data_IF_146290148097
#
_entry.id   IF_146290148097
#
_cell.length_a   1.000
_cell.length_b   1.000
_cell.length_c   1.000
_cell.angle_alpha   90.00
_cell.angle_beta   90.00
_cell.angle_gamma   90.00
#
_symmetry.space_group_name_H-M   'P 1'
#
loop_
_entity.id
_entity.type
_entity.pdbx_description
1 polymer ?
#
# COMPACT_ATOMS: atom_id res chain seq x y z
N UNK A 1 -13.44 36.71 61.70
CA UNK A 1 -14.23 36.42 60.49
C UNK A 1 -13.33 35.26 59.57
N UNK A 2 -14.12 34.08 59.23
CA UNK A 2 -13.54 33.02 58.36
C UNK A 2 -13.87 33.37 57.20
N UNK A 3 -12.37 32.56 56.31
CA UNK A 3 -13.04 32.65 55.00
C UNK A 3 -12.49 31.24 54.45
N UNK A 4 -13.53 30.47 55.13
CA UNK A 4 -13.22 28.83 54.30
C UNK A 4 -13.69 29.13 52.77
N UNK A 5 -12.54 28.06 51.58
CA UNK A 5 -13.03 27.85 50.62
C UNK A 5 -11.69 26.96 49.78
N UNK A 6 -12.03 25.83 50.33
CA UNK A 6 -11.45 24.37 49.92
C UNK A 6 -12.27 24.11 48.65
N UNK A 7 -11.49 24.48 47.51
CA UNK A 7 -12.04 23.26 46.22
C UNK A 7 -11.04 22.80 45.88
N UNK A 8 -11.44 21.31 45.58
CA UNK A 8 -11.85 20.32 44.74
C UNK A 8 -11.07 19.77 44.14
N UNK A 9 -10.21 18.90 43.91
CA UNK A 9 -9.34 17.72 42.83
C UNK A 9 -10.52 17.59 41.70
N UNK A 10 -9.78 17.46 40.40
CA UNK A 10 -10.23 16.29 39.17
C UNK A 10 -9.06 15.30 39.39
N UNK A 11 -9.78 14.67 39.69
CA UNK A 11 -9.33 13.00 39.63
C UNK A 11 -8.93 12.83 38.22
N UNK A 12 -7.58 12.74 37.19
CA UNK A 12 -8.65 12.82 35.75
C UNK A 12 -7.47 10.61 35.93
N UNK A 13 -9.21 10.20 36.03
CA UNK A 13 -8.88 8.79 35.30
C UNK A 13 -8.57 8.73 33.79
N UNK A 14 -7.62 8.60 33.51
CA UNK A 14 -6.97 8.50 32.18
C UNK A 14 -7.31 6.53 31.97
N UNK A 15 -8.82 6.31 31.34
CA UNK A 15 -8.95 5.02 31.26
C UNK A 15 -8.40 4.85 29.72
N UNK A 16 -7.07 4.23 29.92
CA UNK A 16 -6.29 3.90 28.31
C UNK A 16 -6.68 2.38 28.42
N UNK A 17 -7.59 2.78 27.33
CA UNK A 17 -8.43 1.58 26.59
C UNK A 17 -7.38 0.79 25.94
N UNK A 18 -6.73 -0.13 26.34
CA UNK A 18 -5.68 -0.97 25.27
C UNK A 18 -7.03 -1.80 23.85
N UNK A 19 -7.21 -1.04 23.41
CA UNK A 19 -7.72 -1.53 22.16
C UNK A 19 -6.92 -2.11 21.07
N UNK A 20 -6.49 -3.74 21.28
CA UNK A 20 -5.74 -4.04 20.13
C UNK A 20 -5.97 -4.35 18.81
N UNK A 21 -6.02 -3.34 17.87
CA UNK A 21 -6.66 -3.52 16.42
C UNK A 21 -5.85 -4.02 16.35
N UNK A 22 -5.97 -5.38 15.58
CA UNK A 22 -5.50 -6.79 15.06
C UNK A 22 -4.12 -5.71 14.31
N UNK A 23 -3.05 -6.89 15.00
CA UNK A 23 -1.71 -6.88 14.46
C UNK A 23 -1.79 -8.20 13.31
N UNK A 24 -2.79 -8.33 12.51
CA UNK A 24 -2.74 -8.95 11.30
C UNK A 24 -2.20 -8.00 9.98
N UNK A 25 -0.65 -7.49 10.41
CA UNK A 25 0.07 -7.30 9.18
C UNK A 25 -0.31 -8.67 7.85
N UNK A 26 -1.21 -8.85 7.24
CA UNK A 26 -0.79 -9.82 6.39
C UNK A 26 0.03 -8.86 5.32
N UNK A 27 1.73 -9.87 5.64
CA UNK A 27 2.57 -9.46 5.04
C UNK A 27 2.47 -9.10 3.46
N UNK A 28 2.35 -7.43 3.18
CA UNK A 28 1.98 -7.58 1.41
C UNK A 28 3.55 -7.94 0.58
N UNK A 29 2.87 -9.34 0.09
CA UNK A 29 4.06 -10.10 -0.87
C UNK A 29 3.52 -10.12 -1.98
N UNK A 30 1.96 -9.19 -2.22
CA UNK A 30 2.15 -9.37 -3.63
C UNK A 30 2.72 -7.71 -4.08
N UNK A 31 2.62 -6.62 -3.46
CA UNK A 31 3.29 -5.18 -3.76
C UNK A 31 4.48 -5.21 -3.86
N UNK A 32 5.41 -5.97 -3.44
CA UNK A 32 7.14 -5.89 -4.02
C UNK A 32 7.45 -6.99 -5.20
N UNK A 33 6.21 -8.05 -5.27
CA UNK A 33 6.64 -8.65 -6.55
C UNK A 33 5.76 -7.97 -7.80
N UNK A 34 4.91 -7.43 -7.63
CA UNK A 34 4.26 -6.60 -8.78
C UNK A 34 5.27 -5.69 -9.36
N UNK A 35 5.99 -4.59 -8.67
CA UNK A 35 6.93 -3.93 -8.42
C UNK A 35 7.84 -4.82 -9.30
N UNK A 36 8.75 -5.54 -8.70
CA UNK A 36 9.67 -6.14 -9.50
C UNK A 36 9.35 -6.44 -10.67
N UNK A 37 8.19 -7.10 -11.10
CA UNK A 37 8.04 -7.53 -12.35
C UNK A 37 7.74 -6.18 -13.39
N UNK A 38 6.81 -5.10 -13.48
CA UNK A 38 6.53 -3.52 -13.41
C UNK A 38 8.11 -3.34 -14.04
N UNK A 39 9.04 -3.65 -13.40
CA UNK A 39 10.54 -3.04 -13.60
C UNK A 39 11.59 -3.45 -14.37
N UNK A 40 11.16 -4.97 -14.65
CA UNK A 40 11.45 -5.73 -15.91
C UNK A 40 10.62 -5.34 -17.49
N UNK A 41 9.76 -4.99 -16.68
CA UNK A 41 8.60 -4.84 -18.06
C UNK A 41 9.01 -3.39 -18.11
N UNK A 42 9.81 -2.31 -17.82
CA UNK A 42 10.01 -1.32 -18.04
C UNK A 42 11.62 -1.58 -18.76
N UNK A 43 12.16 -1.93 -18.47
CA UNK A 43 13.67 -2.19 -18.94
C UNK A 43 13.36 -3.17 -20.28
N UNK A 44 12.09 -3.48 -20.59
CA UNK A 44 11.80 -3.89 -21.87
C UNK A 44 11.63 -3.08 -22.73
N UNK A 45 11.15 -1.43 -22.46
CA UNK A 45 10.67 -0.50 -23.01
C UNK A 45 11.88 0.10 -23.49
N UNK A 46 12.60 0.53 -22.07
CA UNK A 46 13.98 1.05 -22.43
C UNK A 46 14.65 0.23 -22.76
N UNK A 47 14.86 -0.54 -23.21
CA UNK A 47 15.97 -1.82 -23.92
C UNK A 47 16.12 -0.96 -25.48
N UNK A 48 17.04 -0.70 -25.84
CA UNK A 48 17.68 -0.57 -27.60
C UNK A 48 17.50 -1.81 -28.68
N UNK A 49 17.61 -2.91 -27.96
CA UNK A 49 17.63 -4.46 -28.51
C UNK A 49 16.44 -4.97 -28.36
N UNK A 50 15.24 -4.72 -27.96
CA UNK A 50 14.16 -5.15 -28.19
C UNK A 50 13.06 -4.82 -29.25
N UNK A 51 12.19 -5.34 -30.21
CA UNK A 51 11.47 -4.96 -31.34
C UNK A 51 10.64 -4.09 -30.74
N UNK A 52 10.25 -3.05 -31.77
CA UNK A 52 9.24 -2.43 -31.41
C UNK A 52 7.67 -2.34 -30.58
N UNK A 53 6.82 -3.96 -31.49
CA UNK A 53 5.98 -4.31 -31.20
C UNK A 53 5.85 -5.22 -29.45
N UNK A 54 7.24 -5.59 -29.06
CA UNK A 54 7.37 -5.84 -27.84
C UNK A 54 7.26 -4.57 -26.76
N UNK A 55 8.11 -3.98 -27.43
CA UNK A 55 8.00 -2.65 -26.31
C UNK A 55 6.66 -1.89 -26.32
N UNK A 56 5.62 -1.99 -27.45
CA UNK A 56 4.68 -1.52 -27.15
C UNK A 56 3.37 -2.20 -26.35
N UNK A 57 3.68 -3.74 -26.48
CA UNK A 57 2.93 -4.77 -25.64
C UNK A 57 3.71 -4.23 -23.87
N UNK A 58 4.74 -4.13 -23.91
CA UNK A 58 5.19 -3.87 -22.40
C UNK A 58 4.56 -2.75 -21.81
N UNK A 59 5.03 -1.80 -22.37
CA UNK A 59 3.67 -0.50 -22.25
C UNK A 59 2.45 -0.12 -22.19
N UNK A 60 1.72 -1.04 -23.07
CA UNK A 60 0.31 -1.60 -22.30
C UNK A 60 0.48 -2.32 -21.38
N UNK A 61 1.18 -2.82 -21.02
CA UNK A 61 1.14 -3.79 -19.34
C UNK A 61 1.49 -2.78 -18.37
N UNK A 62 2.14 -1.93 -18.85
CA UNK A 62 2.50 -1.01 -17.55
C UNK A 62 1.04 -0.03 -17.34
N UNK A 63 0.77 0.90 -18.48
CA UNK A 63 -0.38 1.25 -18.51
C UNK A 63 -1.82 0.77 -17.92
N UNK A 64 -1.90 -0.82 -18.23
CA UNK A 64 -2.86 -1.40 -17.83
C UNK A 64 -2.98 -1.98 -16.32
N UNK A 65 -1.47 -1.32 -15.76
CA UNK A 65 -1.51 -1.51 -14.17
C UNK A 65 -1.55 -0.22 -13.20
N UNK A 66 -0.83 0.30 -13.66
CA UNK A 66 -1.18 1.99 -13.60
C UNK A 66 -2.41 2.57 -13.51
N UNK A 67 -3.44 2.32 -14.19
CA UNK A 67 -4.72 2.64 -14.50
C UNK A 67 -5.74 1.66 -13.57
N UNK A 68 -5.10 0.32 -13.63
CA UNK A 68 -5.92 -0.38 -12.43
C UNK A 68 -5.81 -0.53 -11.13
N UNK A 69 -4.34 -0.29 -10.80
CA UNK A 69 -4.04 -0.46 -8.91
C UNK A 69 -4.16 0.24 -7.80
N UNK A 70 -5.18 1.72 -8.35
CA UNK A 70 -5.83 2.00 -8.05
C UNK A 70 -6.91 1.23 -7.10
N UNK A 71 -7.54 0.53 -8.12
CA UNK A 71 -9.21 0.00 -7.88
C UNK A 71 -8.79 -1.29 -7.76
N UNK A 72 -7.81 -1.87 -7.76
CA UNK A 72 -7.38 -3.38 -7.33
C UNK A 72 -6.30 -4.07 -6.93
N UNK A 73 -6.65 -4.90 -6.34
CA UNK A 73 -5.37 -5.25 -5.21
C UNK A 73 -4.25 -6.03 -6.01
N UNK A 74 -3.26 -5.46 -6.05
CA UNK A 74 -1.43 -5.87 -6.05
C UNK A 74 -1.78 -7.80 -6.50
N UNK A 75 -2.39 -8.16 -5.76
CA UNK A 75 -2.28 -9.54 -5.98
C UNK A 75 -3.40 -10.22 -7.23
N UNK A 76 -4.92 -9.36 -7.11
CA UNK A 76 -5.30 -10.21 -8.54
C UNK A 76 -4.67 -9.17 -9.38
N UNK A 77 -4.13 -8.48 -9.44
CA UNK A 77 -3.62 -7.58 -10.77
C UNK A 77 -2.07 -8.94 -11.35
N UNK A 78 -1.38 -8.83 -10.24
CA UNK A 78 -0.37 -9.70 -10.29
C UNK A 78 -0.85 -11.35 -10.83
N UNK A 79 -2.21 -12.22 -10.76
CA UNK A 79 -2.46 -12.95 -11.06
C UNK A 79 -3.29 -13.14 -12.67
N UNK A 80 -3.66 -11.88 -12.73
CA UNK A 80 -4.52 -11.46 -13.89
C UNK A 80 -3.12 -11.07 -15.15
N UNK A 81 -1.98 -10.78 -14.75
CA UNK A 81 -0.76 -10.08 -15.83
C UNK A 81 0.26 -11.11 -15.55
N UNK A 82 0.44 -12.21 -14.98
CA UNK A 82 1.26 -13.48 -15.04
C UNK A 82 0.95 -14.61 -15.05
N UNK A 83 0.80 -15.53 -16.02
CA UNK A 83 0.25 -16.87 -16.34
C UNK A 83 0.65 -17.66 -15.24
#
# INVERSE_FOLDING_TARGET
>A
MSLNKTIFLPIFTSILGLSSNSLFAFDDYCTPKLNKYLDNVQKTVDSKYISSRQKDVAQKILDKVKNSRNDTEDCVLIDKLLP
#
